data_IF_444708844696
#
_entry.id   IF_444708844696
#
_cell.length_a   1.000
_cell.length_b   1.000
_cell.length_c   1.000
_cell.angle_alpha   90.00
_cell.angle_beta   90.00
_cell.angle_gamma   90.00
#
_symmetry.space_group_name_H-M   'P 1'
#
loop_
_entity.id
_entity.type
_entity.pdbx_description
1 polymer ?
#
# COMPACT_ATOMS: atom_id res chain seq x y z
N UNK A 1 -11.64 -5.26 -37.97
CA UNK A 1 -12.30 -4.65 -36.98
C UNK A 1 -11.22 -4.49 -35.61
N UNK A 2 -10.51 -4.13 -35.15
CA UNK A 2 -9.25 -4.67 -34.11
C UNK A 2 -10.20 -4.69 -33.18
N UNK A 3 -9.82 -5.86 -32.18
CA UNK A 3 -10.74 -6.30 -31.12
C UNK A 3 -10.52 -4.99 -30.01
N UNK A 4 -11.15 -4.79 -28.72
CA UNK A 4 -10.68 -4.13 -27.64
C UNK A 4 -9.31 -4.66 -27.32
N UNK A 5 -8.26 -3.52 -27.42
CA UNK A 5 -7.29 -3.70 -26.88
C UNK A 5 -8.07 -3.88 -25.32
N UNK A 6 -7.74 -4.86 -24.23
CA UNK A 6 -7.87 -5.42 -22.93
C UNK A 6 -6.96 -3.65 -22.67
N UNK A 7 -8.22 -2.76 -21.62
CA UNK A 7 -6.99 -1.82 -21.23
C UNK A 7 -6.44 -2.80 -20.20
N UNK A 8 -4.97 -2.32 -19.91
CA UNK A 8 -3.87 -2.67 -18.79
C UNK A 8 -4.04 -2.05 -18.38
N UNK A 9 -4.75 -2.36 -16.77
CA UNK A 9 -5.24 -1.52 -15.40
C UNK A 9 -3.00 -1.42 -15.15
N UNK A 10 -2.64 -0.06 -14.90
CA UNK A 10 -1.59 0.24 -14.33
C UNK A 10 -1.58 -0.22 -12.84
N UNK A 11 -0.39 -0.76 -12.07
CA UNK A 11 -0.93 -0.84 -11.02
C UNK A 11 -0.25 -0.93 -10.26
N UNK A 12 -0.21 0.12 -9.16
CA UNK A 12 0.87 0.23 -8.36
C UNK A 12 0.64 -0.18 -6.68
N UNK A 13 1.54 -0.37 -6.18
CA UNK A 13 1.95 -0.89 -5.09
C UNK A 13 2.21 0.21 -3.48
N UNK A 14 1.94 0.22 -2.56
CA UNK A 14 2.26 1.13 -1.24
C UNK A 14 2.52 0.31 -0.15
N UNK A 15 3.73 0.94 0.19
CA UNK A 15 4.14 0.24 1.79
C UNK A 15 4.85 1.64 2.62
N UNK A 16 4.63 1.81 3.69
CA UNK A 16 5.06 2.83 4.66
C UNK A 16 4.86 2.76 5.94
N UNK A 17 4.94 4.22 6.50
CA UNK A 17 5.55 4.19 8.01
C UNK A 17 3.67 4.02 8.48
N UNK A 18 2.97 3.35 9.43
CA UNK A 18 1.87 3.53 10.48
C UNK A 18 1.84 4.85 11.13
N UNK A 19 2.41 5.53 11.44
CA UNK A 19 2.50 7.07 11.54
C UNK A 19 3.02 8.07 10.95
N UNK A 20 2.13 9.30 10.13
CA UNK A 20 2.96 10.01 9.44
C UNK A 20 3.02 11.56 10.17
N UNK A 21 4.47 11.97 9.66
CA UNK A 21 4.01 13.64 10.11
C UNK A 21 3.38 14.26 9.20
N UNK A 22 2.51 15.11 9.51
CA UNK A 22 1.50 16.29 8.40
C UNK A 22 2.52 16.55 7.07
N UNK A 23 3.87 17.02 7.27
CA UNK A 23 4.58 16.82 6.16
C UNK A 23 4.91 16.36 5.15
N UNK A 24 4.53 14.79 5.43
CA UNK A 24 4.67 13.63 4.55
C UNK A 24 3.58 12.96 4.23
N UNK A 25 2.25 13.58 4.78
CA UNK A 25 1.03 12.93 4.39
C UNK A 25 0.71 14.06 3.35
N UNK A 26 1.51 15.42 3.73
CA UNK A 26 0.69 16.10 2.29
C UNK A 26 2.04 16.25 1.09
N UNK A 27 3.39 15.77 1.36
CA UNK A 27 4.29 15.17 0.08
C UNK A 27 3.47 13.98 -0.52
N UNK A 28 2.91 13.18 0.17
CA UNK A 28 2.42 11.88 -0.52
C UNK A 28 1.67 11.84 -1.20
N UNK A 29 0.34 12.71 -0.49
CA UNK A 29 -0.78 12.76 -1.31
C UNK A 29 -0.78 14.03 -2.65
N UNK A 30 0.15 15.08 -2.57
CA UNK A 30 0.58 15.90 -3.90
C UNK A 30 1.10 14.94 -4.63
N UNK A 31 2.05 14.01 -4.49
CA UNK A 31 2.89 13.24 -5.35
C UNK A 31 1.72 12.38 -5.98
N UNK A 32 0.69 11.89 -5.51
CA UNK A 32 -0.02 10.63 -6.33
C UNK A 32 -1.07 11.47 -6.97
N UNK A 33 -1.64 12.36 -6.49
CA UNK A 33 -2.35 13.96 -7.57
C UNK A 33 -1.97 13.78 -8.64
N UNK A 34 -0.33 13.96 -8.97
CA UNK A 34 0.18 14.29 -10.10
C UNK A 34 0.36 12.96 -11.00
N UNK A 35 0.73 12.23 -10.11
CA UNK A 35 1.27 10.61 -11.26
C UNK A 35 0.33 9.66 -10.95
N UNK A 36 -0.42 9.36 -10.74
CA UNK A 36 -1.73 8.57 -10.48
C UNK A 36 -2.66 8.86 -11.59
N UNK A 37 -2.93 8.05 -12.87
CA UNK A 37 -3.55 8.12 -13.75
C UNK A 37 -5.12 8.24 -13.40
N UNK A 38 -6.01 9.35 -14.03
CA UNK A 38 -7.80 9.23 -13.80
C UNK A 38 -7.82 8.44 -13.93
N UNK A 39 -9.02 7.94 -13.72
CA UNK A 39 -10.18 6.86 -14.36
C UNK A 39 -9.91 5.31 -14.07
N UNK A 40 -10.95 4.33 -14.28
CA UNK A 40 -10.69 3.28 -14.19
C UNK A 40 -9.28 2.09 -14.83
N UNK A 41 -8.32 2.67 -15.38
CA UNK A 41 -6.98 2.20 -15.72
C UNK A 41 -5.81 2.07 -14.43
N UNK A 42 -6.92 2.54 -13.61
CA UNK A 42 -5.42 2.38 -12.01
C UNK A 42 -6.34 1.42 -11.36
N UNK A 43 -5.01 0.43 -11.11
CA UNK A 43 -5.53 -0.93 -9.97
C UNK A 43 -4.35 -0.20 -8.78
N UNK A 44 -5.56 0.62 -7.38
CA UNK A 44 -3.82 0.33 -6.73
C UNK A 44 -4.22 -1.08 -5.78
N UNK A 45 -2.88 -1.43 -5.32
CA UNK A 45 -2.47 -2.74 -3.91
C UNK A 45 -2.46 -2.16 -3.00
N UNK A 46 -3.01 -2.67 -1.70
CA UNK A 46 -2.34 -2.25 -0.73
C UNK A 46 -2.74 -3.42 0.63
N UNK A 47 -2.08 -3.31 1.64
CA UNK A 47 -2.26 -4.14 2.86
C UNK A 47 -3.31 -3.65 3.56
N UNK A 48 -3.57 -2.35 3.71
CA UNK A 48 -4.51 -1.35 4.67
C UNK A 48 -3.60 -0.87 6.21
N UNK A 49 -2.43 -1.69 6.24
CA UNK A 49 -1.93 -0.93 7.65
C UNK A 49 -2.31 0.15 7.78
N UNK A 50 -2.15 0.73 8.62
CA UNK A 50 -2.27 2.29 9.03
C UNK A 50 -1.46 3.65 8.48
N UNK A 51 -1.54 4.08 8.55
CA UNK A 51 -0.68 5.88 7.79
C UNK A 51 -1.06 5.19 6.21
N UNK A 52 0.54 5.09 5.53
CA UNK A 52 0.86 5.40 4.34
C UNK A 52 -0.70 4.36 3.78
N UNK A 53 -0.61 2.95 3.84
CA UNK A 53 -1.47 2.43 2.93
C UNK A 53 -2.88 2.86 3.00
N UNK A 54 -3.55 3.19 4.24
CA UNK A 54 -4.60 3.64 3.98
C UNK A 54 -5.00 4.89 3.14
N UNK A 55 -3.93 5.92 3.37
CA UNK A 55 -4.05 6.79 3.00
C UNK A 55 -3.92 7.00 1.40
N UNK A 56 -2.97 5.98 0.72
CA UNK A 56 -2.60 5.61 -0.15
C UNK A 56 -4.42 5.12 -0.99
N UNK A 57 -4.90 4.11 -0.49
CA UNK A 57 -5.95 3.47 -1.13
C UNK A 57 -7.10 4.77 -0.84
N UNK A 58 -7.37 5.27 -0.18
CA UNK A 58 -8.08 6.58 -0.39
C UNK A 58 -7.61 7.09 -1.25
N UNK A 59 -6.11 8.00 -1.95
CA UNK A 59 -6.23 8.64 -2.94
C UNK A 59 -6.43 7.68 -4.38
N UNK A 60 -6.26 6.04 -4.40
CA UNK A 60 -6.58 5.53 -5.60
C UNK A 60 -8.08 5.10 -5.86
N UNK A 61 -9.34 5.44 -4.78
CA UNK A 61 -10.45 5.31 -4.66
C UNK A 61 -10.96 6.71 -5.53
N UNK A 62 -10.37 7.89 -4.36
CA UNK A 62 -10.23 9.63 -5.17
C UNK A 62 -10.28 9.67 -6.08
N UNK A 63 -9.39 9.17 -7.23
CA UNK A 63 -8.99 9.08 -8.63
C UNK A 63 -9.69 8.09 -9.59
N UNK A 64 -10.72 7.57 -8.86
CA UNK A 64 -11.49 7.07 -9.52
C UNK A 64 -11.14 5.57 -10.11
N UNK A 65 -10.10 4.87 -9.54
CA UNK A 65 -9.50 4.04 -9.71
C UNK A 65 -10.01 2.57 -9.14
N UNK A 66 -9.85 1.67 -8.95
CA UNK A 66 -9.64 0.39 -8.43
C UNK A 66 -8.90 -0.67 -7.21
N UNK A 67 -9.22 -0.94 -6.34
CA UNK A 67 -8.90 -1.34 -5.22
C UNK A 67 -8.36 -3.04 -5.27
N UNK A 68 -7.62 -3.43 -4.85
CA UNK A 68 -6.98 -4.74 -4.42
C UNK A 68 -6.23 -4.80 -3.14
N UNK A 69 -7.06 -5.54 -2.45
CA UNK A 69 -6.74 -5.96 -0.79
C UNK A 69 -5.36 -6.68 -0.76
N UNK A 70 -4.85 -6.95 0.16
CA UNK A 70 -3.88 -7.98 0.42
C UNK A 70 -4.12 -8.36 2.35
N UNK A 71 -4.52 -8.99 2.40
CA UNK A 71 -4.61 -8.77 4.14
C UNK A 71 -3.41 -10.22 4.32
N UNK A 72 -3.22 -9.74 5.55
CA UNK A 72 -2.03 -11.00 6.19
C UNK A 72 -2.62 -12.27 6.32
N UNK A 73 -4.18 -12.15 6.95
CA UNK A 73 -4.91 -13.11 7.81
C UNK A 73 -6.34 -12.52 8.31
N UNK A 74 -6.87 -13.25 8.38
CA UNK A 74 -8.56 -12.93 8.59
C UNK A 74 -8.78 -12.06 9.98
N UNK A 75 -8.17 -12.02 10.93
CA UNK A 75 -8.30 -11.45 12.67
C UNK A 75 -7.12 -9.78 11.99
N UNK A 76 -6.87 -9.67 10.86
CA UNK A 76 -5.53 -8.38 10.68
C UNK A 76 -6.07 -7.18 10.92
N UNK A 77 -7.66 -6.75 10.92
CA UNK A 77 -8.13 -5.44 11.55
C UNK A 77 -7.77 -5.45 13.38
N UNK A 78 -7.80 -6.37 14.00
CA UNK A 78 -7.58 -5.96 15.47
C UNK A 78 -5.87 -5.85 15.94
N UNK A 79 -5.25 -5.82 14.75
CA UNK A 79 -3.72 -5.80 15.11
C UNK A 79 -3.69 -4.02 14.90
N UNK A 80 -4.58 -2.94 14.49
CA UNK A 80 -4.86 -1.37 13.77
C UNK A 80 -4.96 -0.85 15.14
N UNK A 81 -4.48 0.35 14.87
CA UNK A 81 -3.87 0.86 16.29
C UNK A 81 -4.74 1.62 17.15
N UNK A 82 -5.99 2.33 15.78
CA UNK A 82 -6.89 3.12 16.42
C UNK A 82 -8.34 2.25 15.84
N UNK A 83 -9.91 3.23 16.94
CA UNK A 83 -10.96 2.82 16.31
C UNK A 83 -11.31 3.82 15.01
N UNK A 84 -10.37 4.91 14.58
CA UNK A 84 -10.88 5.13 13.58
C UNK A 84 -9.89 4.32 12.64
N UNK A 85 -8.86 4.14 13.01
CA UNK A 85 -7.88 3.49 11.23
C UNK A 85 -8.91 2.30 11.31
N UNK A 86 -9.44 1.12 11.89
CA UNK A 86 -10.37 0.33 11.83
C UNK A 86 -11.43 0.45 11.25
N UNK A 87 -12.47 1.57 11.04
CA UNK A 87 -13.44 1.98 10.53
C UNK A 87 -13.02 2.47 9.27
N UNK A 88 -11.59 3.13 9.22
CA UNK A 88 -11.33 3.20 7.40
C UNK A 88 -11.20 1.97 6.59
N UNK A 89 -10.33 1.32 7.63
CA UNK A 89 -10.02 -0.41 7.14
C UNK A 89 -11.12 -1.22 6.49
N UNK A 90 -12.26 -1.06 7.34
CA UNK A 90 -13.53 -1.63 6.81
C UNK A 90 -14.13 -1.04 5.82
N UNK A 91 -13.90 -0.03 5.91
CA UNK A 91 -14.82 1.00 4.73
C UNK A 91 -14.02 1.19 3.17
N UNK A 92 -12.69 0.43 3.38
CA UNK A 92 -11.72 0.71 2.24
C UNK A 92 -12.22 -0.91 2.04
N UNK A 93 -11.80 -1.72 2.76
CA UNK A 93 -12.43 -3.29 2.64
C UNK A 93 -13.20 -3.43 1.70
N UNK A 94 -14.21 -2.63 2.26
CA UNK A 94 -15.32 -2.83 1.34
C UNK A 94 -15.37 -2.29 0.14
N UNK A 95 -14.88 -1.27 -0.04
CA UNK A 95 -14.82 -0.65 -1.48
C UNK A 95 -13.49 -1.36 -2.25
N UNK A 96 -12.73 -2.33 -1.99
CA UNK A 96 -11.65 -3.06 -2.42
C UNK A 96 -12.72 -4.03 -3.34
N UNK A 97 -12.51 -4.09 -5.37
CA UNK A 97 -11.98 -4.78 -6.00
C UNK A 97 -11.97 -6.33 -5.85
N UNK A 98 -11.28 -6.48 -5.35
CA UNK A 98 -10.79 -7.84 -4.78
C UNK A 98 -10.05 -7.38 -3.24
N UNK A 99 -10.53 -8.81 -2.55
CA UNK A 99 -9.27 -9.16 -1.28
C UNK A 99 -9.02 -10.10 -1.53
N UNK A 100 -7.49 -10.42 -1.22
CA UNK A 100 -7.15 -11.67 -1.03
C UNK A 100 -6.23 -11.54 0.51
N UNK A 101 -6.99 -12.77 0.99
CA UNK A 101 -6.43 -12.98 2.45
C UNK A 101 -5.18 -14.21 2.46
N UNK A 102 -3.86 -13.97 2.89
CA UNK A 102 -2.75 -14.72 3.03
C UNK A 102 -3.37 -16.27 4.10
N UNK A 103 -2.67 -17.25 4.29
CA UNK A 103 -3.74 -18.47 4.52
C UNK A 103 -2.36 -18.43 6.14
N UNK A 104 -2.43 -17.51 6.79
CA UNK A 104 -2.21 -17.32 8.48
C UNK A 104 -3.20 -17.38 9.07
N UNK A 105 -3.43 -17.63 10.26
CA UNK A 105 -4.00 -18.14 11.24
C UNK A 105 -4.15 -16.52 11.97
N UNK A 106 -3.32 -15.71 12.41
CA UNK A 106 -3.05 -14.46 12.95
C UNK A 106 -2.12 -13.56 12.71
N UNK A 107 -2.17 -12.74 13.12
CA UNK A 107 -1.18 -11.19 12.66
C UNK A 107 0.02 -11.39 13.45
N UNK A 108 1.34 -11.83 12.32
CA UNK A 108 2.93 -12.21 12.80
C UNK A 108 3.65 -11.86 11.39
N UNK A 109 4.44 -11.17 12.17
CA UNK A 109 5.40 -10.70 11.18
C UNK A 109 6.01 -11.62 10.04
N UNK A 110 5.77 -12.95 10.08
CA UNK A 110 5.82 -13.89 9.03
C UNK A 110 4.16 -12.98 7.95
N UNK A 111 3.73 -13.29 8.72
CA UNK A 111 2.27 -13.01 7.79
C UNK A 111 2.46 -11.73 6.97
N UNK A 112 2.92 -10.80 7.87
CA UNK A 112 3.20 -9.18 7.35
C UNK A 112 4.12 -9.14 5.96
N UNK A 113 5.18 -9.99 6.16
CA UNK A 113 6.00 -10.24 5.33
C UNK A 113 5.39 -10.58 3.90
N UNK A 114 5.03 -11.66 4.24
CA UNK A 114 4.02 -12.86 3.53
C UNK A 114 2.99 -12.14 2.52
N UNK A 115 2.24 -11.14 3.20
CA UNK A 115 1.67 -10.28 2.42
C UNK A 115 2.08 -9.02 1.92
N UNK A 116 3.11 -8.25 2.36
CA UNK A 116 3.87 -7.01 1.64
C UNK A 116 4.15 -7.74 0.65
N UNK A 117 4.99 -9.13 0.72
CA UNK A 117 5.90 -9.88 -0.68
C UNK A 117 4.47 -10.16 -1.69
N UNK A 118 3.49 -10.86 -1.62
CA UNK A 118 2.23 -10.61 -2.33
C UNK A 118 1.73 -9.55 -3.06
N UNK A 119 1.77 -8.41 -1.95
CA UNK A 119 1.18 -7.43 -2.94
C UNK A 119 2.39 -6.56 -3.62
N UNK A 120 3.61 -6.76 -3.45
CA UNK A 120 4.76 -6.51 -4.39
C UNK A 120 5.17 -7.43 -5.87
N UNK A 121 4.45 -9.00 -5.84
CA UNK A 121 4.14 -9.48 -6.84
C UNK A 121 3.11 -9.41 -7.92
N UNK A 122 2.22 -7.95 -7.20
CA UNK A 122 0.80 -7.93 -7.46
C UNK A 122 1.11 -6.59 -8.20
N UNK A 123 2.08 -5.47 -8.33
CA UNK A 123 2.12 -4.46 -8.61
C UNK A 123 3.42 -3.98 -9.47
N UNK A 124 3.07 -2.95 -10.71
CA UNK A 124 4.16 -2.67 -11.68
C UNK A 124 5.19 -1.45 -11.04
N UNK A 125 4.68 -0.94 -9.86
CA UNK A 125 5.26 -0.10 -9.04
C UNK A 125 5.38 0.18 -7.77
N UNK A 126 6.08 0.09 -6.83
CA UNK A 126 5.89 0.72 -5.51
C UNK A 126 6.07 2.25 -5.34
N UNK A 127 5.05 2.68 -3.90
CA UNK A 127 5.59 3.96 -3.51
C UNK A 127 5.88 3.34 -2.06
N UNK A 128 6.89 3.66 -1.66
CA UNK A 128 7.60 3.57 -0.62
C UNK A 128 7.36 5.09 0.53
N UNK A 129 6.55 4.72 1.45
CA UNK A 129 6.53 5.97 2.10
C UNK A 129 6.92 6.11 3.27
N UNK A 130 8.86 6.23 3.63
CA UNK A 130 9.56 5.62 4.11
C UNK A 130 10.84 6.49 4.44
N UNK A 131 11.17 6.57 5.40
CA UNK A 131 12.55 7.44 6.02
C UNK A 131 13.66 6.66 5.58
N UNK A 132 14.00 5.65 4.76
CA UNK A 132 15.36 5.39 4.42
C UNK A 132 16.01 4.78 5.38
N UNK A 133 15.48 4.15 6.73
CA UNK A 133 15.77 3.53 7.98
C UNK A 133 15.65 2.18 7.83
N UNK A 134 16.63 0.73 8.26
CA UNK A 134 15.87 -0.37 8.40
C UNK A 134 14.56 -0.80 9.30
N UNK A 135 13.84 -1.43 8.87
CA UNK A 135 13.26 -2.23 9.78
C UNK A 135 13.46 -2.45 10.92
N UNK A 136 12.26 -1.98 12.13
CA UNK A 136 12.44 -2.54 13.89
C UNK A 136 12.31 -3.94 14.09
N UNK A 137 11.77 -4.71 13.14
CA UNK A 137 11.41 -6.15 12.92
C UNK A 137 11.00 -6.66 11.30
N UNK A 138 11.16 -8.10 11.46
CA UNK A 138 10.36 -8.78 9.92
C UNK A 138 9.65 -8.09 9.30
N UNK A 139 9.41 -8.09 8.19
CA UNK A 139 8.33 -7.57 7.72
C UNK A 139 7.76 -6.17 7.44
N UNK A 140 8.43 -5.26 8.17
CA UNK A 140 8.56 -4.10 8.18
C UNK A 140 8.66 -3.08 6.69
N UNK A 141 8.55 -2.25 6.51
CA UNK A 141 8.65 -1.04 4.92
C UNK A 141 10.08 -1.53 4.25
N UNK A 142 11.28 -1.47 5.12
CA UNK A 142 12.26 -1.73 4.53
C UNK A 142 12.57 -3.53 4.42
N UNK A 143 12.03 -4.30 4.49
CA UNK A 143 12.11 -5.37 3.81
C UNK A 143 10.79 -5.71 2.55
N UNK A 144 10.21 -4.95 2.81
CA UNK A 144 9.35 -5.05 1.45
C UNK A 144 9.96 -3.84 0.14
N UNK A 145 10.55 -3.00 0.57
CA UNK A 145 11.32 -2.36 -0.04
C UNK A 145 12.27 -2.79 -0.89
N UNK A 146 13.22 -3.81 -0.03
CA UNK A 146 14.55 -4.56 -0.27
C UNK A 146 13.98 -5.64 -1.04
N UNK A 147 12.44 -6.50 -1.23
CA UNK A 147 12.12 -7.52 -2.06
C UNK A 147 11.60 -6.86 -2.93
N UNK A 148 11.10 -5.68 -2.98
CA UNK A 148 10.71 -4.88 -4.36
C UNK A 148 12.01 -4.90 -5.23
N UNK A 149 13.00 -4.23 -5.13
CA UNK A 149 14.12 -4.29 -5.20
C UNK A 149 14.84 -4.91 -5.95
N UNK A 150 14.73 -6.29 -4.67
CA UNK A 150 15.58 -7.63 -6.17
C UNK A 150 14.55 -8.07 -7.11
N UNK A 151 13.40 -8.17 -6.66
CA UNK A 151 12.57 -8.11 -7.69
C UNK A 151 12.68 -7.45 -9.28
N UNK A 152 13.43 -6.32 -9.29
CA UNK A 152 13.35 -5.39 -10.27
C UNK A 152 12.71 -4.69 -10.37
N UNK A 153 11.18 -4.14 -9.06
CA UNK A 153 10.16 -3.57 -9.17
C UNK A 153 10.63 -2.02 -8.83
N UNK A 154 9.94 -1.24 -10.35
CA UNK A 154 10.41 0.54 -9.70
C UNK A 154 10.15 0.57 -8.43
N UNK A 155 10.70 1.28 -7.65
CA UNK A 155 10.64 1.89 -5.93
C UNK A 155 10.46 2.99 -6.41
N UNK A 156 9.49 3.68 -5.84
CA UNK A 156 9.63 5.93 -5.79
C UNK A 156 9.74 5.43 -4.30
N UNK A 157 10.76 6.63 -3.10
CA UNK A 157 10.51 6.63 -1.76
C UNK A 157 10.43 8.06 -2.18
N UNK A 158 9.03 8.05 -1.34
CA UNK A 158 8.30 9.25 -0.21
C UNK A 158 8.29 9.88 0.24
N UNK A 159 9.51 10.52 0.92
CA UNK A 159 10.25 11.08 1.95
C UNK A 159 10.79 12.36 1.90
N UNK A 160 10.69 13.10 2.93
CA UNK A 160 11.09 14.48 3.09
C UNK A 160 12.70 14.39 3.98
N UNK A 161 13.58 14.86 2.78
CA UNK A 161 14.65 14.47 3.80
C UNK A 161 14.94 15.91 5.29
N UNK A 162 15.62 15.16 6.29
CA UNK A 162 15.25 15.60 7.42
C UNK A 162 14.45 15.48 8.53
N UNK A 163 12.98 15.36 7.66
CA UNK A 163 11.83 14.70 8.63
C UNK A 163 12.00 13.64 9.61
N UNK A 164 12.13 13.66 10.75
CA UNK A 164 12.12 12.45 11.68
C UNK A 164 10.60 11.73 12.01
N UNK A 165 10.96 10.71 12.00
CA UNK A 165 9.30 10.04 12.40
C UNK A 165 9.31 9.91 13.66
N UNK A 166 7.94 9.99 13.84
CA UNK A 166 7.25 10.11 15.04
C UNK A 166 7.91 8.48 15.95
#
# INVERSE_FOLDING_TARGET
>A
MTGPCAEVDVRFGVTGHRVLPPSIVECAVRHWRRVLPADAQLCGVSNLADGADQLFATQVLAAGGTLEVVLPCEGYAGSLMADESRARFSELRRAAASVLTMPYPEPSDQAFLAAGQALVDRCDHLFAVWDGRPARGLGGTADIVTYARARGLPVTVLWVEGVRRA
#
